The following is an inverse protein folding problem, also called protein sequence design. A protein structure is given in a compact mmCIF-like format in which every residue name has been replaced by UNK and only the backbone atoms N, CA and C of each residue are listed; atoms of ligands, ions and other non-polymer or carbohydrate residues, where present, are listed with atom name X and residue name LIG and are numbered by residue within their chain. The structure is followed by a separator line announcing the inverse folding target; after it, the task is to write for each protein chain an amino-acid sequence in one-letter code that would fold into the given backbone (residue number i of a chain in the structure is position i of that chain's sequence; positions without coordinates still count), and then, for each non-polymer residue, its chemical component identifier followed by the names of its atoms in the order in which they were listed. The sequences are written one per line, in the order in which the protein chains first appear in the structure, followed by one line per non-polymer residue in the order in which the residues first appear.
data_IF_010974143050
#
_entry.id   IF_010974143050
#
_cell.length_a   1.000
_cell.length_b   1.000
_cell.length_c   1.000
_cell.angle_alpha   90.00
_cell.angle_beta   90.00
_cell.angle_gamma   90.00
#
_symmetry.space_group_name_H-M   'P 1'
#
loop_
_entity.id
_entity.type
_entity.pdbx_description
1 polymer ?
#
# COMPACT_ATOMS: atom_id res chain seq x y z
N UNK A 1 44.91 92.03 18.06
CA UNK A 1 44.38 91.53 16.61
C UNK A 1 43.45 90.26 16.84
N UNK A 2 42.87 90.86 15.66
CA UNK A 2 41.28 90.06 16.05
C UNK A 2 41.09 88.92 14.36
N UNK A 3 41.33 87.32 14.89
CA UNK A 3 41.02 86.95 13.59
C UNK A 3 39.75 86.72 13.67
N UNK A 4 39.06 86.86 12.30
CA UNK A 4 37.97 86.64 11.97
C UNK A 4 37.76 85.62 11.47
N UNK A 5 37.29 84.59 12.38
CA UNK A 5 36.55 83.20 12.20
C UNK A 5 35.50 83.40 11.05
N UNK A 6 35.78 82.91 9.66
CA UNK A 6 35.00 82.86 8.18
C UNK A 6 34.47 81.56 8.93
N UNK A 7 33.02 81.22 9.11
CA UNK A 7 32.49 80.31 9.30
C UNK A 7 32.34 79.73 7.71
N UNK A 8 33.14 78.32 7.60
CA UNK A 8 33.08 78.09 6.18
C UNK A 8 32.21 77.23 5.85
N UNK A 9 30.00 77.29 6.19
CA UNK A 9 29.33 76.57 6.26
C UNK A 9 28.63 76.28 4.69
N UNK A 10 29.55 76.72 3.45
CA UNK A 10 28.73 76.46 2.44
C UNK A 10 29.52 75.03 1.98
N UNK A 11 30.88 75.34 2.43
CA UNK A 11 31.87 73.93 2.01
C UNK A 11 31.35 72.73 2.96
N UNK A 12 30.92 72.72 4.22
CA UNK A 12 30.07 71.36 4.45
C UNK A 12 28.85 71.38 4.50
N UNK A 13 28.02 72.08 3.69
CA UNK A 13 26.97 71.68 2.87
C UNK A 13 27.15 71.28 1.66
N UNK A 14 28.21 71.23 1.15
CA UNK A 14 28.62 70.90 -0.54
C UNK A 14 29.05 69.31 -0.72
N UNK A 15 29.63 69.41 0.31
CA UNK A 15 30.70 67.93 0.73
C UNK A 15 29.45 66.98 1.84
N UNK A 16 28.22 67.49 2.40
CA UNK A 16 26.96 66.58 2.63
C UNK A 16 26.14 66.12 1.42
N UNK A 17 25.63 67.20 0.55
CA UNK A 17 24.82 66.87 -0.51
C UNK A 17 25.86 65.44 -1.24
N UNK A 18 27.39 66.05 -1.37
CA UNK A 18 28.14 65.24 -2.44
C UNK A 18 28.36 63.82 -1.54
N UNK A 19 28.43 63.51 -0.39
CA UNK A 19 28.14 62.87 0.40
C UNK A 19 26.77 61.89 0.52
N UNK A 20 26.16 62.60 0.50
CA UNK A 20 24.34 61.65 0.15
C UNK A 20 24.24 61.15 -1.28
N UNK A 21 24.61 62.21 -2.36
CA UNK A 21 24.49 61.41 -3.38
C UNK A 21 25.50 59.94 -3.57
N UNK A 22 27.00 59.99 -3.23
CA UNK A 22 27.63 58.74 -3.55
C UNK A 22 26.97 57.79 -2.58
N UNK A 23 26.40 58.11 -1.07
CA UNK A 23 25.91 57.16 -0.73
C UNK A 23 24.20 56.27 -0.86
N UNK A 24 23.60 57.59 -1.95
CA UNK A 24 22.62 56.66 -2.39
C UNK A 24 22.93 55.70 -3.82
N UNK A 25 24.14 56.21 -4.43
CA UNK A 25 24.79 55.25 -5.75
C UNK A 25 25.07 54.11 -4.91
N UNK A 26 25.73 54.13 -3.78
CA UNK A 26 26.28 52.66 -3.15
C UNK A 26 25.37 52.19 -2.83
N UNK A 27 24.15 52.41 -2.27
CA UNK A 27 22.82 51.39 -1.72
C UNK A 27 22.04 51.31 -3.69
N UNK A 28 22.00 52.30 -4.35
CA UNK A 28 21.19 51.60 -5.49
C UNK A 28 22.29 50.37 -5.91
N UNK A 29 23.44 50.72 -6.17
CA UNK A 29 23.98 49.38 -7.23
C UNK A 29 24.17 48.05 -6.13
N UNK A 30 23.70 48.18 -4.90
CA UNK A 30 23.97 47.09 -3.75
C UNK A 30 22.40 46.45 -4.14
N UNK A 31 21.64 47.25 -4.58
CA UNK A 31 20.01 46.71 -4.37
C UNK A 31 19.85 46.50 -5.91
N UNK A 32 20.49 47.12 -6.83
CA UNK A 32 20.40 46.01 -8.05
C UNK A 32 21.29 45.17 -8.34
N UNK A 33 22.44 44.64 -7.78
CA UNK A 33 23.20 43.50 -7.69
C UNK A 33 22.04 42.38 -6.72
N UNK A 34 21.42 42.78 -5.57
CA UNK A 34 20.32 41.67 -4.98
C UNK A 34 19.55 41.27 -5.80
N UNK A 35 19.10 42.46 -6.43
CA UNK A 35 17.79 42.02 -7.91
C UNK A 35 18.25 41.16 -8.53
N UNK A 36 19.51 41.60 -9.46
CA UNK A 36 19.92 40.61 -10.40
C UNK A 36 19.87 38.92 -10.01
N UNK A 37 20.35 39.18 -8.60
CA UNK A 37 20.93 37.99 -8.25
C UNK A 37 19.47 36.83 -7.92
N UNK A 38 18.76 37.86 -7.50
CA UNK A 38 17.27 37.27 -6.88
C UNK A 38 16.67 36.55 -8.38
N UNK A 39 16.58 37.77 -9.13
CA UNK A 39 16.06 36.51 -10.40
C UNK A 39 16.68 35.93 -10.89
N UNK A 40 18.10 35.90 -11.32
CA UNK A 40 18.64 34.56 -11.79
C UNK A 40 18.48 33.39 -10.79
N UNK A 41 18.14 33.32 -9.52
CA UNK A 41 18.04 32.40 -8.50
C UNK A 41 16.46 31.65 -8.49
N UNK A 42 15.95 32.34 -9.18
CA UNK A 42 14.13 32.15 -9.23
C UNK A 42 14.06 32.31 -10.68
N UNK A 43 15.03 32.16 -12.04
CA UNK A 43 15.39 31.38 -13.05
C UNK A 43 15.51 29.47 -13.13
N UNK A 44 16.68 30.03 -12.02
CA UNK A 44 17.22 28.73 -11.89
C UNK A 44 16.40 27.66 -11.19
N UNK A 45 15.28 28.09 -10.50
CA UNK A 45 14.71 27.04 -9.69
C UNK A 45 13.73 27.10 -9.97
N UNK A 46 12.74 27.94 -11.33
CA UNK A 46 12.11 27.62 -12.18
C UNK A 46 11.88 26.44 -12.89
N UNK A 47 13.54 26.45 -13.55
CA UNK A 47 14.41 25.84 -14.78
C UNK A 47 14.03 24.15 -13.77
N UNK A 48 14.74 24.24 -12.68
CA UNK A 48 14.48 23.22 -12.01
C UNK A 48 12.86 22.36 -11.40
N UNK A 49 12.33 23.07 -11.05
CA UNK A 49 10.61 22.63 -10.91
C UNK A 49 10.34 22.22 -12.43
N UNK A 50 10.72 22.90 -13.86
CA UNK A 50 10.77 22.46 -15.04
C UNK A 50 10.76 21.06 -15.06
N UNK A 51 11.77 20.67 -14.86
CA UNK A 51 13.15 19.68 -15.44
C UNK A 51 12.09 18.60 -14.33
N UNK A 52 12.62 19.00 -13.22
CA UNK A 52 11.36 17.22 -12.65
C UNK A 52 10.15 17.28 -12.93
N UNK A 53 9.23 18.17 -13.30
CA UNK A 53 7.91 17.97 -13.38
C UNK A 53 7.57 17.33 -15.04
N UNK A 54 9.05 17.69 -16.16
CA UNK A 54 9.18 16.55 -17.37
C UNK A 54 9.77 15.04 -17.08
N UNK A 55 10.70 15.07 -16.31
CA UNK A 55 10.88 13.90 -16.00
C UNK A 55 9.85 12.99 -15.13
N UNK A 56 9.17 13.72 -14.43
CA UNK A 56 7.81 13.44 -13.80
C UNK A 56 6.91 12.54 -14.97
N UNK A 57 6.13 13.43 -15.75
CA UNK A 57 5.57 13.57 -17.13
C UNK A 57 6.24 12.24 -17.75
N UNK A 58 7.58 12.55 -18.28
CA UNK A 58 8.59 11.02 -19.06
C UNK A 58 8.20 9.67 -18.47
N UNK A 59 8.21 9.88 -16.73
CA UNK A 59 7.90 8.50 -15.62
C UNK A 59 6.39 8.03 -16.07
N UNK A 60 5.61 8.63 -16.42
CA UNK A 60 4.46 8.48 -16.49
C UNK A 60 4.17 7.94 -18.15
N UNK A 61 4.66 8.74 -19.25
CA UNK A 61 5.25 8.20 -20.37
C UNK A 61 5.32 6.63 -20.61
N UNK A 62 6.23 6.44 -19.45
CA UNK A 62 6.95 5.08 -19.95
C UNK A 62 6.24 4.49 -18.96
N UNK A 63 5.46 4.69 -17.96
CA UNK A 63 4.71 3.21 -17.20
C UNK A 63 3.72 3.04 -18.61
N UNK A 64 2.71 4.06 -19.12
CA UNK A 64 1.48 3.79 -20.06
C UNK A 64 2.39 2.78 -21.50
N UNK A 65 3.25 3.11 -21.94
CA UNK A 65 4.32 2.56 -22.87
C UNK A 65 4.27 1.08 -22.66
N UNK A 66 5.04 0.49 -21.55
CA UNK A 66 5.42 -0.73 -20.99
C UNK A 66 4.17 -1.41 -20.71
N UNK A 67 2.76 -0.93 -20.06
CA UNK A 67 1.93 -1.45 -19.97
C UNK A 67 0.62 -1.74 -21.15
N UNK A 68 1.04 -1.03 -22.41
CA UNK A 68 0.90 -0.93 -23.71
C UNK A 68 1.60 -2.23 -24.14
N UNK A 69 2.90 -1.95 -23.93
CA UNK A 69 3.38 -3.05 -24.70
C UNK A 69 3.50 -4.51 -24.10
N UNK A 70 3.37 -5.01 -22.61
CA UNK A 70 2.49 -5.84 -21.82
C UNK A 70 1.44 -6.54 -22.16
N UNK A 71 0.61 -5.64 -22.62
CA UNK A 71 -1.27 -5.89 -22.53
C UNK A 71 -0.91 -6.46 -23.96
N UNK A 72 -0.09 -6.23 -25.17
CA UNK A 72 -0.08 -6.60 -26.79
C UNK A 72 0.51 -7.53 -26.81
N UNK A 73 1.81 -8.06 -26.07
CA UNK A 73 2.71 -9.02 -26.37
C UNK A 73 2.58 -10.02 -25.52
N UNK A 74 2.01 -9.53 -24.22
CA UNK A 74 2.17 -11.17 -22.95
C UNK A 74 3.90 -10.64 -22.28
N UNK A 75 3.82 -10.83 -21.24
CA UNK A 75 5.30 -11.02 -20.86
C UNK A 75 6.03 -12.25 -20.68
N UNK A 76 7.01 -11.96 -20.98
CA UNK A 76 8.41 -13.27 -21.22
C UNK A 76 9.78 -12.98 -20.61
N UNK A 77 10.19 -13.48 -20.07
CA UNK A 77 11.64 -13.17 -18.94
C UNK A 77 12.91 -13.97 -20.30
N UNK A 78 11.96 -13.78 -21.49
CA UNK A 78 13.73 -13.83 -21.99
C UNK A 78 14.97 -13.02 -22.74
N UNK A 79 15.64 -13.24 -22.68
CA UNK A 79 16.81 -12.11 -22.67
C UNK A 79 16.49 -11.39 -24.22
N UNK A 80 15.73 -11.77 -25.13
CA UNK A 80 15.18 -11.65 -26.31
C UNK A 80 14.49 -10.65 -27.25
N UNK A 81 13.37 -11.16 -25.82
CA UNK A 81 12.01 -10.26 -25.57
C UNK A 81 12.40 -9.19 -24.47
N UNK A 82 12.89 -8.92 -23.15
CA UNK A 82 13.67 -7.57 -22.83
C UNK A 82 14.50 -6.49 -23.79
N UNK A 83 15.42 -7.05 -24.47
CA UNK A 83 15.75 -6.38 -25.79
C UNK A 83 15.05 -5.46 -26.73
N UNK A 84 13.91 -6.11 -26.97
CA UNK A 84 12.59 -6.00 -27.87
C UNK A 84 11.80 -4.88 -27.37
N UNK A 85 11.90 -4.72 -26.12
CA UNK A 85 10.58 -4.17 -24.92
C UNK A 85 11.79 -2.87 -24.91
N UNK A 86 13.22 -3.00 -24.37
CA UNK A 86 14.01 -1.65 -24.38
C UNK A 86 14.00 -1.40 -25.41
N UNK A 87 14.46 -1.66 -26.85
CA UNK A 87 14.00 -1.08 -28.22
C UNK A 87 12.92 -0.16 -28.39
N UNK A 88 11.95 -0.95 -28.17
CA UNK A 88 10.52 -0.69 -28.50
C UNK A 88 10.23 0.79 -27.58
N UNK A 89 10.84 0.61 -26.33
CA UNK A 89 10.65 1.97 -25.24
C UNK A 89 11.19 3.17 -25.91
N UNK A 90 12.57 2.59 -26.21
CA UNK A 90 13.48 3.36 -26.56
C UNK A 90 13.33 4.38 -27.85
N UNK A 91 12.47 3.72 -28.66
CA UNK A 91 12.23 4.02 -29.70
C UNK A 91 11.15 5.30 -29.69
N UNK A 92 10.02 4.93 -29.04
CA UNK A 92 8.73 5.74 -28.37
C UNK A 92 9.62 7.03 -27.61
N UNK A 93 10.49 7.13 -26.73
CA UNK A 93 10.90 7.91 -25.75
C UNK A 93 11.59 8.73 -25.98
N UNK A 94 12.63 8.29 -27.11
CA UNK A 94 13.99 9.20 -27.52
C UNK A 94 13.51 10.79 -28.25
N UNK A 95 13.79 11.65 -26.88
CA UNK A 95 13.69 13.02 -27.28
C UNK A 95 12.20 13.41 -27.42
N UNK A 96 11.26 13.04 -26.64
CA UNK A 96 10.10 13.49 -27.00
C UNK A 96 10.31 15.13 -26.32
N UNK A 97 9.23 15.86 -27.25
CA UNK A 97 9.15 17.45 -26.99
C UNK A 97 7.82 17.23 -26.19
N UNK A 98 7.88 17.90 -24.85
CA UNK A 98 6.45 17.82 -24.29
C UNK A 98 5.79 19.11 -24.46
N UNK A 99 6.38 20.40 -25.03
CA UNK A 99 5.73 21.83 -24.66
C UNK A 99 6.27 22.50 -26.14
N UNK A 100 5.51 22.77 -27.40
CA UNK A 100 6.02 23.36 -28.18
C UNK A 100 6.83 25.33 -28.34
N UNK A 101 5.79 25.64 -26.85
CA UNK A 101 6.65 26.98 -26.44
C UNK A 101 7.59 26.88 -26.02
N UNK A 102 7.92 25.97 -25.28
CA UNK A 102 9.47 25.25 -24.63
C UNK A 102 10.39 24.30 -25.47
N UNK A 103 11.12 24.46 -26.84
CA UNK A 103 11.14 23.25 -27.39
C UNK A 103 12.69 22.56 -26.93
N UNK A 104 13.24 23.35 -25.88
CA UNK A 104 14.42 22.81 -25.00
C UNK A 104 14.12 21.88 -23.88
N UNK A 105 12.29 21.35 -23.68
CA UNK A 105 11.72 20.74 -23.05
C UNK A 105 11.73 19.50 -23.35
N UNK A 106 12.45 18.54 -23.02
CA UNK A 106 12.59 17.13 -22.98
C UNK A 106 12.55 15.96 -22.53
N UNK A 107 12.61 14.93 -21.98
CA UNK A 107 13.29 13.72 -21.71
C UNK A 107 13.67 12.27 -22.55
N UNK A 108 14.87 11.89 -21.84
CA UNK A 108 15.47 10.63 -22.53
C UNK A 108 15.33 9.57 -21.04
N UNK A 109 15.82 8.10 -22.24
CA UNK A 109 16.14 7.05 -20.98
C UNK A 109 17.37 7.57 -21.27
N UNK A 110 18.15 7.84 -20.08
CA UNK A 110 19.51 8.12 -19.87
C UNK A 110 20.75 7.08 -19.43
N UNK A 111 20.07 5.80 -19.18
CA UNK A 111 21.01 4.69 -19.20
C UNK A 111 19.90 3.25 -19.89
N UNK A 112 20.78 2.25 -19.97
CA UNK A 112 20.30 1.17 -20.27
C UNK A 112 19.32 0.59 -19.30
N UNK A 113 18.43 -0.63 -19.75
CA UNK A 113 17.96 -0.59 -18.37
C UNK A 113 18.34 -1.96 -17.72
N UNK A 114 18.49 -1.97 -16.68
CA UNK A 114 18.76 -2.73 -15.18
C UNK A 114 17.69 -4.14 -14.82
N UNK A 115 17.72 -5.40 -15.30
CA UNK A 115 16.99 -6.12 -15.54
C UNK A 115 17.52 -7.31 -14.03
N UNK A 116 16.99 -7.19 -13.45
CA UNK A 116 16.73 -8.60 -11.95
C UNK A 116 15.63 -9.32 -11.81
N UNK A 117 16.26 -10.45 -11.94
CA UNK A 117 15.24 -11.80 -12.18
C UNK A 117 15.18 -12.46 -10.95
N UNK A 118 14.45 -13.35 -10.22
CA UNK A 118 14.02 -14.18 -9.53
C UNK A 118 13.02 -15.13 -9.35
N UNK A 119 12.77 -16.10 -8.71
CA UNK A 119 11.48 -16.97 -9.00
C UNK A 119 10.28 -16.26 -8.92
N UNK A 120 9.83 -15.48 -7.82
CA UNK A 120 8.78 -14.87 -7.83
C UNK A 120 8.62 -13.44 -8.47
N UNK A 121 9.89 -13.07 -8.92
CA UNK A 121 9.63 -11.45 -9.58
C UNK A 121 10.46 -11.23 -10.82
N UNK A 122 10.52 -9.91 -11.55
CA UNK A 122 11.27 -9.43 -12.79
C UNK A 122 10.88 -8.01 -12.31
N UNK A 123 12.07 -7.18 -11.94
CA UNK A 123 12.47 -5.99 -11.90
C UNK A 123 13.10 -5.29 -13.05
N UNK A 124 12.49 -4.52 -13.43
CA UNK A 124 12.69 -3.62 -14.42
C UNK A 124 13.68 -2.00 -14.24
N UNK A 125 14.24 -1.45 -13.78
CA UNK A 125 15.01 -0.15 -13.70
C UNK A 125 15.61 0.61 -14.77
N UNK A 126 15.02 1.66 -14.73
CA UNK A 126 15.08 2.64 -16.06
C UNK A 126 15.41 4.09 -15.41
N UNK A 127 16.33 4.48 -15.67
CA UNK A 127 16.55 6.02 -15.05
C UNK A 127 16.36 7.16 -16.54
N UNK A 128 15.55 8.00 -16.24
CA UNK A 128 15.06 9.12 -16.54
C UNK A 128 15.59 10.20 -16.29
N UNK A 129 16.16 10.70 -17.29
CA UNK A 129 16.38 11.90 -17.28
C UNK A 129 15.47 13.19 -18.30
N UNK A 130 15.03 14.32 -17.32
CA UNK A 130 14.23 15.68 -17.73
C UNK A 130 14.88 16.63 -17.85
N UNK A 131 14.91 17.45 -19.23
CA UNK A 131 15.78 18.30 -19.47
C UNK A 131 14.62 19.77 -19.59
N UNK A 132 15.03 20.97 -19.35
CA UNK A 132 14.93 22.20 -19.22
C UNK A 132 16.07 23.21 -19.63
N UNK A 133 16.69 23.25 -21.09
CA UNK A 133 17.74 24.24 -21.24
C UNK A 133 19.10 23.56 -20.79
N UNK A 134 19.62 24.27 -19.78
CA UNK A 134 20.91 23.65 -19.39
C UNK A 134 20.87 23.03 -18.05
N UNK A 135 19.44 22.44 -17.40
CA UNK A 135 19.28 21.94 -16.33
C UNK A 135 18.75 20.15 -16.65
N UNK A 136 19.21 19.49 -15.64
CA UNK A 136 18.90 17.83 -16.24
C UNK A 136 18.31 17.68 -14.63
N UNK A 137 17.66 17.01 -14.86
CA UNK A 137 16.78 15.72 -13.65
C UNK A 137 16.58 14.46 -13.61
N UNK A 138 17.11 13.50 -12.91
CA UNK A 138 17.10 12.25 -13.18
C UNK A 138 16.03 11.58 -12.23
N UNK A 139 15.45 10.54 -12.47
CA UNK A 139 14.78 9.94 -12.26
C UNK A 139 14.62 8.48 -12.05
N UNK A 140 14.98 7.45 -10.89
CA UNK A 140 14.86 6.14 -11.33
C UNK A 140 13.50 5.49 -11.09
N UNK A 141 13.47 4.60 -11.94
CA UNK A 141 12.13 4.14 -11.57
C UNK A 141 12.20 2.76 -11.99
N UNK A 142 11.62 1.75 -11.06
CA UNK A 142 11.64 0.44 -10.53
C UNK A 142 9.84 -0.29 -11.10
N UNK A 143 9.65 -0.94 -12.04
CA UNK A 143 9.06 -1.24 -12.05
C UNK A 143 9.27 -3.49 -11.96
N UNK A 144 7.98 -3.74 -11.22
CA UNK A 144 8.33 -4.59 -11.11
C UNK A 144 6.92 -5.84 -11.93
N UNK A 145 7.31 -7.08 -11.85
CA UNK A 145 6.66 -7.49 -12.91
C UNK A 145 6.60 -9.14 -12.51
N UNK A 146 6.27 -9.25 -11.33
CA UNK A 146 5.53 -10.56 -10.52
C UNK A 146 4.25 -11.30 -11.28
N UNK A 147 4.21 -12.60 -11.38
CA UNK A 147 3.09 -13.61 -11.29
C UNK A 147 2.22 -12.29 -10.30
N UNK A 148 1.19 -12.24 -10.95
CA UNK A 148 0.08 -11.17 -9.88
C UNK A 148 0.02 -12.59 -8.38
N UNK A 149 0.79 -12.20 -7.50
CA UNK A 149 0.14 -11.86 -5.97
C UNK A 149 -1.27 -10.60 -6.55
N UNK A 150 -2.39 -11.26 -6.83
CA UNK A 150 -3.20 -10.36 -7.09
C UNK A 150 -3.13 -8.93 -5.80
N UNK A 151 -2.88 -7.83 -6.72
CA UNK A 151 -2.66 -6.93 -5.83
C UNK A 151 -3.89 -6.82 -5.20
N UNK A 152 -4.49 -6.39 -3.89
CA UNK A 152 -5.47 -6.24 -3.18
C UNK A 152 -6.53 -5.39 -3.94
N UNK A 153 -6.44 -4.81 -4.97
CA UNK A 153 -7.11 -3.57 -5.74
C UNK A 153 -8.15 -4.80 -6.88
N UNK A 154 -7.82 -5.99 -7.38
CA UNK A 154 -8.45 -6.48 -7.82
C UNK A 154 -9.71 -7.30 -7.11
N UNK A 155 -8.91 -7.92 -5.64
CA UNK A 155 -9.65 -8.37 -4.72
C UNK A 155 -10.10 -7.59 -4.19
N UNK A 156 -10.72 -6.32 -4.02
CA UNK A 156 -11.22 -5.10 -3.40
C UNK A 156 -12.68 -5.13 -4.67
N UNK A 157 -12.15 -4.89 -5.93
CA UNK A 157 -13.80 -4.64 -6.76
C UNK A 157 -14.34 -6.00 -6.79
N UNK A 158 -13.55 -7.43 -6.70
CA UNK A 158 -14.01 -8.96 -6.88
C UNK A 158 -15.10 -9.14 -5.56
N UNK A 159 -14.34 -8.73 -4.35
CA UNK A 159 -14.87 -8.91 -2.90
C UNK A 159 -15.40 -7.88 -2.19
N UNK A 160 -16.60 -6.78 -3.22
CA UNK A 160 -17.31 -6.04 -2.52
C UNK A 160 -18.56 -6.88 -2.25
N UNK A 161 -18.80 -7.85 -2.50
CA UNK A 161 -20.06 -8.34 -1.89
C UNK A 161 -19.25 -9.81 -1.87
N UNK A 162 -20.10 -10.35 -0.72
CA UNK A 162 -20.02 -12.22 -0.34
C UNK A 162 -20.79 -12.84 -2.03
N UNK A 163 -19.63 -13.44 -1.68
CA UNK A 163 -20.82 -14.72 -2.78
C UNK A 163 -21.68 -15.34 -2.43
N UNK A 164 -22.79 -14.92 -3.10
CA UNK A 164 -24.35 -15.69 -2.75
C UNK A 164 -23.73 -17.18 -1.97
N UNK A 165 -24.72 -17.51 -1.04
CA UNK A 165 -24.53 -19.04 -0.80
C UNK A 165 -25.19 -20.03 -2.38
N UNK A 166 -24.62 -21.20 -2.20
CA UNK A 166 -24.99 -21.88 -4.00
C UNK A 166 -26.43 -22.08 -3.67
N UNK A 167 -26.98 -21.77 -5.14
CA UNK A 167 -28.75 -22.44 -4.90
C UNK A 167 -29.40 -23.15 -4.54
N UNK A 168 -28.26 -24.87 -4.52
CA UNK A 168 -28.63 -25.84 -4.16
C UNK A 168 -27.32 -26.37 -2.88
N UNK A 169 -27.53 -25.45 -2.17
CA UNK A 169 -26.74 -26.50 -1.24
C UNK A 169 -26.70 -27.58 -0.42
N UNK A 170 -26.46 -28.43 0.02
CA UNK A 170 -26.24 -29.98 0.25
C UNK A 170 -26.99 -30.01 2.00
N UNK A 171 -27.01 -29.04 2.71
CA UNK A 171 -27.60 -28.72 4.00
C UNK A 171 -27.85 -27.77 4.36
N UNK A 172 -29.25 -27.20 3.96
CA UNK A 172 -29.74 -26.19 4.15
C UNK A 172 -30.73 -26.01 5.55
N UNK A 173 -30.49 -25.12 6.41
CA UNK A 173 -31.22 -24.90 7.54
C UNK A 173 -31.71 -23.20 8.02
N UNK A 174 -33.51 -23.47 7.78
CA UNK A 174 -34.33 -22.32 8.05
C UNK A 174 -34.25 -22.00 9.61
N UNK A 175 -33.53 -22.61 10.63
CA UNK A 175 -33.71 -22.72 11.72
C UNK A 175 -32.24 -22.29 11.96
N UNK A 176 -32.14 -21.69 13.69
CA UNK A 176 -31.12 -21.43 14.37
C UNK A 176 -30.41 -23.11 14.63
N UNK A 177 -29.70 -23.28 14.34
CA UNK A 177 -28.49 -25.13 14.47
C UNK A 177 -27.51 -24.82 15.71
N UNK A 178 -27.65 -25.87 16.72
CA UNK A 178 -27.19 -26.00 17.44
C UNK A 178 -26.14 -27.70 17.84
N UNK A 179 -25.26 -27.62 16.79
CA UNK A 179 -24.39 -29.03 17.09
C UNK A 179 -23.27 -29.04 18.42
N UNK A 180 -23.71 -30.10 19.62
CA UNK A 180 -23.31 -30.58 21.02
C UNK A 180 -22.54 -31.75 20.95
N UNK A 181 -20.98 -32.12 21.45
CA UNK A 181 -20.40 -32.72 21.76
C UNK A 181 -21.15 -34.83 20.85
N UNK A 182 -22.11 -34.99 21.58
CA UNK A 182 -22.95 -36.25 20.84
C UNK A 182 -23.84 -36.46 19.72
N UNK A 183 -23.79 -35.15 18.49
CA UNK A 183 -24.59 -34.93 17.75
C UNK A 183 -24.04 -33.97 16.70
N UNK A 184 -22.85 -34.21 16.62
CA UNK A 184 -21.97 -33.46 15.62
C UNK A 184 -21.95 -33.98 14.27
N UNK A 185 -22.68 -33.68 13.00
CA UNK A 185 -22.86 -34.31 11.79
C UNK A 185 -21.13 -34.34 11.12
N UNK A 186 -20.71 -35.14 10.26
CA UNK A 186 -19.88 -35.24 9.92
C UNK A 186 -20.40 -34.60 8.55
N UNK A 187 -20.53 -33.33 8.13
CA UNK A 187 -20.46 -32.60 6.58
C UNK A 187 -19.37 -32.61 5.64
N UNK A 188 -17.97 -32.63 6.29
CA UNK A 188 -16.94 -32.80 5.57
C UNK A 188 -17.22 -32.25 4.11
N UNK A 189 -17.97 -33.52 3.66
CA UNK A 189 -18.32 -33.38 1.76
C UNK A 189 -19.59 -32.21 1.12
N UNK A 190 -20.04 -31.64 2.55
CA UNK A 190 -21.37 -31.07 2.36
C UNK A 190 -21.13 -29.66 2.13
N UNK A 191 -21.71 -28.71 1.49
CA UNK A 191 -22.11 -27.01 1.39
C UNK A 191 -23.38 -26.81 2.55
N UNK A 192 -22.99 -25.88 3.73
CA UNK A 192 -23.90 -26.13 4.40
C UNK A 192 -24.75 -24.43 4.32
N UNK A 193 -25.87 -24.10 4.57
CA UNK A 193 -26.15 -22.84 4.61
C UNK A 193 -26.93 -22.76 5.54
N UNK A 194 -27.01 -21.73 6.61
CA UNK A 194 -27.36 -21.45 7.43
C UNK A 194 -28.28 -20.01 7.64
N UNK A 195 -29.47 -19.88 7.43
CA UNK A 195 -30.33 -18.98 7.65
C UNK A 195 -30.53 -18.24 8.87
N UNK A 196 -30.64 -18.61 9.81
CA UNK A 196 -30.97 -18.06 11.56
C UNK A 196 -29.79 -18.47 12.35
N UNK A 197 -28.70 -18.34 12.02
CA UNK A 197 -27.50 -18.93 12.35
C UNK A 197 -26.90 -19.96 13.22
N UNK A 198 -26.09 -19.98 14.11
CA UNK A 198 -26.03 -21.24 14.81
C UNK A 198 -24.74 -21.19 16.27
N UNK A 199 -24.40 -22.23 16.85
CA UNK A 199 -23.32 -22.84 17.80
C UNK A 199 -22.68 -24.10 17.33
N UNK A 200 -21.41 -23.80 17.68
CA UNK A 200 -21.09 -25.49 17.43
C UNK A 200 -20.12 -25.40 18.88
N UNK A 201 -20.32 -26.64 19.64
CA UNK A 201 -19.79 -26.85 21.12
C UNK A 201 -19.34 -28.23 20.42
N UNK A 202 -18.84 -28.32 19.14
CA UNK A 202 -17.37 -29.55 19.24
C UNK A 202 -17.26 -29.28 17.74
N UNK A 203 -16.05 -30.09 17.39
CA UNK A 203 -15.18 -29.92 16.39
C UNK A 203 -15.93 -30.64 15.01
N UNK A 204 -16.24 -29.38 14.10
CA UNK A 204 -17.19 -29.69 13.20
C UNK A 204 -15.86 -29.62 11.70
N UNK A 205 -16.16 -30.40 10.90
CA UNK A 205 -15.43 -30.24 9.06
C UNK A 205 -16.75 -29.88 8.35
N UNK A 206 -16.41 -28.84 7.25
CA UNK A 206 -17.70 -29.02 6.12
C UNK A 206 -16.82 -28.61 5.25
N UNK A 207 -17.79 -28.71 3.81
CA UNK A 207 -17.30 -28.18 2.77
C UNK A 207 -16.86 -26.82 2.54
N UNK A 208 -17.93 -25.85 2.47
CA UNK A 208 -18.38 -24.65 2.44
C UNK A 208 -19.15 -24.56 3.74
N UNK A 209 -19.30 -23.05 3.83
CA UNK A 209 -20.57 -22.65 5.09
C UNK A 209 -20.48 -21.30 4.67
N UNK A 210 -22.01 -20.73 4.23
CA UNK A 210 -23.07 -19.64 4.59
C UNK A 210 -23.50 -19.33 6.12
N UNK A 211 -23.45 -18.08 6.36
CA UNK A 211 -24.10 -18.24 7.69
C UNK A 211 -24.72 -16.69 7.53
N UNK A 212 -25.68 -16.31 7.73
CA UNK A 212 -26.60 -15.43 7.47
C UNK A 212 -27.05 -14.83 8.95
N UNK A 213 -26.66 -15.42 10.04
CA UNK A 213 -27.48 -15.01 11.78
C UNK A 213 -25.98 -15.39 12.19
N UNK A 214 -26.19 -15.04 13.60
CA UNK A 214 -24.77 -15.17 14.70
C UNK A 214 -24.65 -16.47 14.73
N UNK A 215 -23.46 -16.47 14.85
CA UNK A 215 -22.90 -17.82 14.88
C UNK A 215 -21.67 -17.80 16.02
N UNK A 216 -21.87 -18.91 16.97
CA UNK A 216 -20.85 -19.07 18.00
C UNK A 216 -19.83 -20.45 18.06
N UNK A 217 -18.86 -20.18 17.37
CA UNK A 217 -17.81 -21.14 18.13
C UNK A 217 -17.11 -21.23 19.70
N UNK A 218 -17.08 -22.38 20.52
CA UNK A 218 -17.23 -21.77 21.46
C UNK A 218 -16.15 -23.75 22.43
N UNK A 219 -16.59 -23.30 23.65
CA UNK A 219 -16.13 -24.39 24.50
C UNK A 219 -14.93 -25.16 24.11
N UNK A 220 -13.82 -24.60 23.37
CA UNK A 220 -12.83 -25.63 23.24
C UNK A 220 -12.84 -26.37 21.52
N UNK A 221 -13.48 -25.71 20.71
CA UNK A 221 -13.49 -26.80 19.72
C UNK A 221 -12.84 -26.54 18.31
N UNK A 222 -13.10 -27.01 17.28
CA UNK A 222 -12.71 -26.20 16.27
C UNK A 222 -13.79 -26.55 15.09
N UNK A 223 -13.86 -25.35 14.38
CA UNK A 223 -14.61 -25.44 12.89
C UNK A 223 -13.31 -25.43 11.92
N UNK A 224 -14.02 -26.10 10.99
CA UNK A 224 -12.59 -26.29 9.58
C UNK A 224 -13.57 -26.12 8.79
N UNK A 225 -13.58 -25.32 7.60
CA UNK A 225 -14.09 -25.05 6.69
C UNK A 225 -13.12 -25.56 5.64
N UNK A 226 -13.25 -26.29 4.17
CA UNK A 226 -12.40 -26.99 3.30
C UNK A 226 -12.32 -26.67 1.85
N UNK A 227 -13.37 -25.79 1.72
CA UNK A 227 -13.76 -25.05 1.12
C UNK A 227 -13.54 -23.08 1.57
N UNK A 228 -14.77 -22.34 0.52
CA UNK A 228 -14.96 -20.87 1.37
C UNK A 228 -16.13 -20.79 2.47
N UNK A 229 -15.61 -20.35 3.18
CA UNK A 229 -16.70 -19.05 4.26
C UNK A 229 -17.01 -17.66 3.82
N UNK A 230 -18.37 -18.08 4.63
CA UNK A 230 -19.24 -16.37 4.30
C UNK A 230 -20.39 -16.41 5.44
N UNK A 231 -19.64 -15.51 6.58
CA UNK A 231 -20.64 -15.51 7.83
C UNK A 231 -21.34 -13.86 8.00
N UNK A 232 -21.98 -14.02 8.24
CA UNK A 232 -22.95 -12.25 8.97
C UNK A 232 -22.28 -11.88 10.11
N UNK A 233 -22.19 -12.52 11.35
CA UNK A 233 -21.34 -12.26 12.80
C UNK A 233 -21.14 -13.63 13.26
N UNK A 234 -19.80 -13.61 13.48
CA UNK A 234 -18.89 -14.46 14.39
C UNK A 234 -18.39 -14.27 15.40
N UNK A 235 -18.37 -14.94 16.36
CA UNK A 235 -17.76 -15.29 17.67
C UNK A 235 -17.02 -16.26 17.81
N UNK A 236 -15.57 -16.25 18.46
CA UNK A 236 -14.77 -17.19 18.44
C UNK A 236 -14.40 -17.07 20.27
N UNK A 237 -14.60 -18.31 20.91
CA UNK A 237 -14.76 -17.94 22.30
C UNK A 237 -14.39 -18.97 22.98
N UNK A 238 -13.25 -19.04 23.84
CA UNK A 238 -13.69 -20.34 25.01
C UNK A 238 -12.08 -21.50 24.27
N UNK A 239 -11.43 -21.13 23.92
CA UNK A 239 -10.26 -21.47 23.66
C UNK A 239 -10.95 -22.04 22.12
N UNK A 240 -11.58 -21.80 21.28
CA UNK A 240 -11.91 -22.40 19.96
C UNK A 240 -11.08 -22.10 18.85
N UNK A 241 -11.00 -22.28 17.38
CA UNK A 241 -10.42 -21.97 16.42
C UNK A 241 -11.25 -22.51 15.56
N UNK A 242 -10.94 -21.44 14.44
CA UNK A 242 -11.75 -21.46 12.97
C UNK A 242 -10.61 -21.38 11.76
N UNK A 243 -10.93 -22.71 11.20
CA UNK A 243 -9.79 -23.04 9.76
C UNK A 243 -10.51 -22.72 8.59
N UNK A 244 -10.09 -21.64 7.67
CA UNK A 244 -11.05 -21.77 6.42
C UNK A 244 -9.91 -21.90 5.54
N UNK A 245 -9.77 -22.77 4.37
CA UNK A 245 -9.02 -23.25 3.87
C UNK A 245 -9.00 -22.24 2.34
N UNK A 246 -10.34 -22.14 2.19
CA UNK A 246 -10.49 -21.46 0.89
C UNK A 246 -10.41 -20.05 1.40
N UNK A 247 -11.36 -19.07 1.09
CA UNK A 247 -11.57 -17.43 0.79
C UNK A 247 -12.73 -17.18 2.03
N UNK A 248 -12.53 -16.66 3.03
CA UNK A 248 -13.32 -16.23 4.15
C UNK A 248 -14.12 -14.54 3.87
N UNK A 249 -15.08 -14.60 4.36
CA UNK A 249 -16.03 -13.05 3.63
C UNK A 249 -16.71 -13.03 5.14
N UNK A 250 -16.62 -11.51 5.66
CA UNK A 250 -17.32 -11.54 7.15
C UNK A 250 -18.12 -9.92 6.68
N UNK A 251 -19.54 -9.94 7.30
CA UNK A 251 -20.46 -8.88 6.87
C UNK A 251 -20.36 -8.00 8.11
N UNK A 252 -20.64 -8.87 9.09
CA UNK A 252 -20.01 -8.04 10.23
C UNK A 252 -18.87 -7.98 11.30
N UNK A 253 -18.29 -7.79 12.28
CA UNK A 253 -17.60 -7.84 12.98
C UNK A 253 -16.90 -9.11 13.30
N UNK A 254 -16.05 -9.56 13.20
CA UNK A 254 -14.99 -11.32 13.73
C UNK A 254 -14.62 -10.88 15.24
N UNK A 255 -15.04 -11.18 15.72
CA UNK A 255 -15.11 -11.33 17.31
C UNK A 255 -14.53 -12.55 17.70
N UNK A 256 -13.37 -11.90 19.24
CA UNK A 256 -12.82 -12.74 20.19
C UNK A 256 -13.12 -12.27 21.38
N UNK A 257 -14.34 -11.99 22.46
CA UNK A 257 -14.89 -11.48 23.24
C UNK A 257 -13.70 -12.56 24.54
N UNK A 258 -13.02 -11.69 25.20
CA UNK A 258 -12.13 -12.14 26.27
C UNK A 258 -11.77 -13.02 26.69
N UNK A 259 -10.96 -13.87 25.25
CA UNK A 259 -9.87 -14.92 24.63
C UNK A 259 -9.46 -14.77 24.32
N UNK A 260 -7.65 -14.60 24.94
CA UNK A 260 -6.68 -14.51 23.83
C UNK A 260 -5.87 -15.72 23.46
N UNK A 261 -6.48 -16.90 23.34
CA UNK A 261 -6.00 -17.83 23.03
C UNK A 261 -6.76 -18.68 22.36
N UNK A 262 -8.18 -17.66 21.16
CA UNK A 262 -8.81 -18.16 20.43
C UNK A 262 -7.97 -18.42 19.12
N UNK A 263 -7.73 -19.11 17.88
CA UNK A 263 -7.44 -18.97 16.98
C UNK A 263 -8.67 -19.08 15.47
N UNK A 264 -7.84 -18.04 14.49
CA UNK A 264 -8.17 -17.50 13.39
C UNK A 264 -7.06 -17.92 12.09
N UNK A 265 -7.40 -18.62 11.17
CA UNK A 265 -6.44 -18.77 10.10
C UNK A 265 -7.42 -19.17 9.17
N UNK A 266 -7.53 -17.73 8.12
CA UNK A 266 -7.52 -18.53 6.52
C UNK A 266 -6.58 -18.65 5.89
N UNK A 267 -6.07 -19.80 4.66
CA UNK A 267 -5.64 -20.27 3.79
C UNK A 267 -5.96 -19.12 2.37
N UNK A 268 -6.80 -18.60 2.57
CA UNK A 268 -7.46 -17.72 1.48
C UNK A 268 -7.02 -16.60 1.63
N UNK A 269 -8.23 -15.78 0.67
CA UNK A 269 -8.16 -14.86 0.98
C UNK A 269 -9.08 -14.14 2.24
N UNK A 270 -9.03 -13.11 2.58
CA UNK A 270 -10.03 -12.47 3.71
C UNK A 270 -10.13 -11.43 3.36
N UNK A 271 -11.68 -10.90 3.90
CA UNK A 271 -12.61 -9.70 3.57
C UNK A 271 -13.37 -9.42 4.92
N UNK A 272 -13.09 -8.20 5.72
CA UNK A 272 -14.00 -8.55 6.53
C UNK A 272 -14.43 -6.55 6.93
N UNK A 273 -15.88 -6.55 6.60
CA UNK A 273 -16.83 -5.45 6.04
C UNK A 273 -16.88 -4.17 7.40
N UNK A 274 -17.68 -5.09 8.50
CA UNK A 274 -17.43 -4.18 9.78
C UNK A 274 -16.15 -4.34 10.59
N UNK A 275 -15.24 -4.95 10.25
CA UNK A 275 -14.09 -4.92 10.94
C UNK A 275 -13.42 -6.21 12.30
N UNK A 276 -12.59 -5.86 12.71
CA UNK A 276 -12.11 -6.88 13.57
C UNK A 276 -12.22 -6.92 14.85
N UNK A 277 -11.99 -7.13 15.87
CA UNK A 277 -11.92 -7.16 17.31
C UNK A 277 -11.34 -8.32 18.16
N UNK A 278 -9.95 -8.72 17.70
CA UNK A 278 -9.64 -10.39 17.69
C UNK A 278 -8.59 -10.45 19.39
N UNK A 279 -8.15 -11.41 19.53
CA UNK A 279 -7.62 -11.63 20.91
C UNK A 279 -6.89 -12.98 20.79
N UNK A 280 -5.80 -13.17 20.09
CA UNK A 280 -5.60 -14.43 20.34
C UNK A 280 -4.28 -14.54 18.92
N UNK A 281 -4.16 -15.75 18.42
CA UNK A 281 -3.79 -16.24 17.12
C UNK A 281 -4.65 -15.97 16.03
N UNK A 282 -3.92 -14.88 15.16
CA UNK A 282 -5.01 -14.58 13.76
C UNK A 282 -4.14 -14.60 12.63
N UNK A 283 -4.71 -15.16 11.59
CA UNK A 283 -3.46 -15.64 10.09
C UNK A 283 -4.26 -15.61 9.10
N UNK A 284 -3.82 -15.02 8.36
CA UNK A 284 -4.26 -15.11 6.56
C UNK A 284 -3.22 -15.00 5.91
N UNK A 285 -3.22 -16.33 5.10
CA UNK A 285 -2.00 -16.68 4.40
C UNK A 285 -2.20 -15.57 2.68
N UNK A 286 -2.87 -15.30 2.21
CA UNK A 286 -2.65 -15.00 1.21
C UNK A 286 -3.56 -13.09 1.70
N UNK A 287 -4.62 -12.30 0.60
CA UNK A 287 -4.65 -10.93 0.56
C UNK A 287 -6.05 -10.54 1.80
N UNK A 288 -5.56 -9.98 2.43
CA UNK A 288 -6.84 -9.63 3.69
C UNK A 288 -7.27 -7.83 2.92
N UNK A 289 -8.16 -7.91 3.68
CA UNK A 289 -9.14 -6.41 3.74
C UNK A 289 -9.98 -5.88 4.68
N UNK A 290 -9.66 -5.10 5.66
CA UNK A 290 -10.44 -4.52 6.50
C UNK A 290 -11.28 -3.31 6.12
N UNK A 291 -12.72 -2.96 5.94
CA UNK A 291 -13.15 -1.82 5.44
C UNK A 291 -13.14 -1.36 6.62
N UNK A 292 -13.26 -1.32 7.81
CA UNK A 292 -13.34 -1.14 9.42
C UNK A 292 -12.65 -1.11 10.21
N UNK A 293 -12.22 -0.67 11.20
CA UNK A 293 -10.76 -0.91 12.26
C UNK A 293 -10.65 -1.92 12.61
N UNK A 294 -9.44 -2.56 12.16
CA UNK A 294 -8.76 -4.04 12.66
C UNK A 294 -8.08 -3.33 13.96
N UNK A 295 -8.88 -4.25 15.14
CA UNK A 295 -8.06 -4.42 16.53
C UNK A 295 -7.95 -5.75 16.83
N UNK A 296 -6.96 -5.84 17.37
CA UNK A 296 -6.14 -6.59 18.56
C UNK A 296 -5.81 -6.12 19.81
N UNK A 297 -5.95 -6.88 20.88
CA UNK A 297 -5.83 -6.98 21.57
C UNK A 297 -4.91 -8.51 22.49
N UNK A 298 -3.53 -8.23 22.82
CA UNK A 298 -3.17 -9.55 23.29
C UNK A 298 -3.26 -10.78 22.50
N UNK A 299 -2.39 -11.22 21.43
CA UNK A 299 -2.68 -11.82 20.26
C UNK A 299 -1.42 -11.63 19.38
N UNK A 300 -1.17 -12.28 17.71
CA UNK A 300 -0.68 -12.20 16.98
C UNK A 300 -0.97 -12.68 15.95
N UNK A 301 -0.89 -11.50 14.61
CA UNK A 301 -0.93 -11.58 13.46
C UNK A 301 -0.11 -11.82 12.50
N UNK A 302 -0.46 -12.47 11.64
CA UNK A 302 -0.11 -13.03 10.28
C UNK A 302 -0.69 -12.98 9.19
N UNK A 303 -0.20 -11.80 8.15
CA UNK A 303 -0.26 -12.03 6.88
C UNK A 303 0.71 -11.96 5.85
N UNK A 304 -0.01 -13.45 4.73
CA UNK A 304 1.21 -13.73 4.07
C UNK A 304 1.80 -12.75 2.43
N UNK A 305 0.20 -12.23 2.55
CA UNK A 305 0.18 -11.44 1.08
C UNK A 305 0.12 -9.98 1.86
N UNK A 306 -0.66 -9.34 0.57
CA UNK A 306 -0.82 -7.55 0.50
C UNK A 306 -2.06 -7.71 1.73
N UNK A 307 -2.08 -6.15 2.48
CA UNK A 307 -3.09 -6.25 3.25
C UNK A 307 -3.55 -4.61 3.60
N UNK A 308 -4.69 -4.62 3.09
CA UNK A 308 -5.37 -3.44 3.20
C UNK A 308 -6.56 -2.89 4.62
N UNK A 309 -6.22 -1.94 5.59
CA UNK A 309 -7.13 -1.82 6.68
C UNK A 309 -7.75 -0.15 6.48
N UNK A 310 -8.91 -0.14 5.91
CA UNK A 310 -9.40 0.86 5.63
C UNK A 310 -9.81 2.15 6.81
N UNK A 311 -9.73 1.23 7.82
CA UNK A 311 -10.02 2.34 8.75
C UNK A 311 -8.96 1.82 9.60
N UNK A 312 -7.89 1.60 9.55
CA UNK A 312 -6.77 2.36 10.75
C UNK A 312 -6.59 1.03 11.47
N UNK A 313 -5.60 0.78 12.27
CA UNK A 313 -4.92 -0.40 12.77
C UNK A 313 -4.88 -0.57 14.22
N UNK A 314 -5.30 -1.29 15.01
CA UNK A 314 -5.11 -0.64 16.40
C UNK A 314 -4.29 -1.99 16.92
N UNK A 315 -3.39 -2.11 17.84
CA UNK A 315 -2.32 -3.06 18.63
C UNK A 315 -2.29 -2.67 19.95
N UNK A 316 -2.61 -3.62 20.80
CA UNK A 316 -2.87 -3.67 22.31
C UNK A 316 -1.88 -4.90 22.52
N UNK A 317 -0.79 -4.32 23.53
CA UNK A 317 -0.18 -5.91 23.68
C UNK A 317 -0.12 -6.87 22.32
N UNK A 318 0.01 -6.79 21.41
CA UNK A 318 0.12 -7.64 19.99
C UNK A 318 1.05 -7.24 19.39
N UNK A 319 1.73 -8.62 18.46
CA UNK A 319 2.13 -8.73 17.21
C UNK A 319 1.92 -8.44 15.89
N UNK A 320 2.22 -8.11 15.04
CA UNK A 320 1.82 -8.06 13.44
C UNK A 320 2.78 -8.15 12.49
N UNK A 321 2.81 -9.67 11.79
CA UNK A 321 3.89 -9.77 10.91
C UNK A 321 3.27 -9.91 9.10
N UNK A 322 3.58 -8.82 8.61
CA UNK A 322 3.12 -8.87 6.95
C UNK A 322 4.38 -9.41 6.44
N UNK A 323 3.77 -10.22 5.17
CA UNK A 323 4.78 -10.63 3.75
C UNK A 323 4.44 -9.76 2.98
N UNK A 324 3.65 -9.27 2.78
CA UNK A 324 3.23 -8.37 1.79
C UNK A 324 3.21 -7.34 2.22
N UNK A 325 2.57 -5.89 1.17
CA UNK A 325 2.36 -4.35 1.39
C UNK A 325 1.27 -4.46 2.53
N UNK A 326 1.45 -3.84 3.35
CA UNK A 326 0.47 -3.05 4.79
C UNK A 326 -0.12 -1.96 4.68
N UNK A 327 -0.81 -1.66 3.66
CA UNK A 327 -1.64 -0.50 3.30
C UNK A 327 -2.78 0.02 4.43
N UNK A 328 -2.49 0.96 5.50
CA UNK A 328 -3.27 1.44 6.32
C UNK A 328 -3.94 2.85 6.14
N UNK A 329 -5.15 2.94 6.06
CA UNK A 329 -5.92 4.49 5.38
C UNK A 329 -6.91 4.99 7.15
N UNK A 330 -6.08 6.05 7.00
CA UNK A 330 -7.03 6.38 8.45
C UNK A 330 -7.77 7.95 7.82
N UNK A 331 -8.51 7.77 8.70
CA UNK A 331 -9.99 8.61 8.20
C UNK A 331 -10.01 10.20 8.65
N UNK A 332 -8.64 9.97 9.76
CA UNK A 332 -8.62 11.36 10.33
C UNK A 332 -6.88 11.79 10.23
N UNK A 333 -6.42 13.08 9.62
CA UNK A 333 -5.48 13.60 9.41
C UNK A 333 -4.59 13.52 10.88
N UNK A 334 -3.63 12.05 10.10
CA UNK A 334 -2.40 11.60 11.45
C UNK A 334 -0.93 12.05 10.83
N UNK A 335 0.14 12.37 11.97
CA UNK A 335 0.89 12.30 11.50
C UNK A 335 1.57 10.51 11.71
N UNK A 336 2.19 10.40 10.49
CA UNK A 336 2.27 9.05 10.13
C UNK A 336 2.78 8.70 11.59
N UNK A 337 4.27 9.00 12.05
CA UNK A 337 5.33 8.55 12.86
C UNK A 337 4.91 8.87 14.33
N UNK A 338 3.80 9.40 14.58
CA UNK A 338 3.23 9.84 15.54
C UNK A 338 1.59 8.76 16.02
N UNK A 339 0.94 8.16 14.47
CA UNK A 339 0.21 7.59 14.99
C UNK A 339 0.88 5.97 15.52
N UNK A 340 1.94 5.27 14.62
CA UNK A 340 3.04 4.68 14.95
C UNK A 340 3.43 4.30 16.24
N UNK A 341 4.00 5.65 17.06
CA UNK A 341 4.38 5.66 18.55
C UNK A 341 3.48 5.41 19.47
N UNK A 342 2.17 5.58 18.82
CA UNK A 342 0.76 5.25 19.62
C UNK A 342 0.33 3.52 19.64
N UNK A 343 1.27 3.37 18.52
CA UNK A 343 0.68 1.99 18.23
C UNK A 343 1.10 1.12 19.89
N UNK A 344 0.35 0.67 20.70
CA UNK A 344 1.15 -0.70 21.57
C UNK A 344 1.44 -1.66 21.21
N UNK A 345 2.23 -2.10 20.00
CA UNK A 345 2.09 -3.59 19.29
C UNK A 345 3.53 -3.13 18.64
N UNK A 346 4.20 -4.59 18.54
CA UNK A 346 5.06 -4.55 17.30
C UNK A 346 4.50 -5.16 15.86
N UNK A 347 5.41 -4.30 14.84
CA UNK A 347 4.96 -4.72 13.54
C UNK A 347 6.10 -4.75 13.00
N UNK A 348 6.28 -6.20 12.25
CA UNK A 348 7.11 -6.71 11.13
C UNK A 348 7.02 -6.72 9.98
N UNK A 349 7.68 -6.37 9.16
CA UNK A 349 7.43 -6.55 7.67
C UNK A 349 8.47 -7.46 6.99
N UNK A 350 7.99 -8.45 5.55
CA UNK A 350 9.31 -8.78 5.43
C UNK A 350 9.92 -8.66 3.98
N UNK A 351 8.58 -8.62 3.43
CA UNK A 351 9.17 -8.56 1.12
C UNK A 351 8.15 -7.79 0.61
N UNK A 352 7.78 -6.65 1.83
CA UNK A 352 6.46 -5.39 1.12
C UNK A 352 6.98 -4.12 2.26
N UNK A 353 5.91 -3.37 1.86
CA UNK A 353 5.96 -1.78 2.40
C UNK A 353 4.91 -1.67 2.90
N UNK A 354 5.54 -0.74 4.48
CA UNK A 354 4.44 -0.25 5.30
C UNK A 354 3.72 1.08 4.26
N UNK A 355 2.76 1.14 4.14
CA UNK A 355 1.95 2.29 3.61
C UNK A 355 0.85 2.86 4.73
N UNK A 356 1.19 4.48 5.12
CA UNK A 356 -0.22 4.92 5.98
C UNK A 356 -0.45 6.11 4.61
N UNK A 357 -1.51 5.90 4.52
CA UNK A 357 -2.84 6.64 4.11
C UNK A 357 -3.42 7.69 4.62
N UNK A 358 -3.27 8.90 4.60
CA UNK A 358 -4.41 9.83 5.23
C UNK A 358 -5.21 10.12 4.70
N UNK A 359 -6.17 10.93 5.45
CA UNK A 359 -7.53 11.52 4.58
C UNK A 359 -7.52 12.19 3.63
N UNK A 360 -6.24 13.19 3.80
CA UNK A 360 -5.87 14.01 2.70
C UNK A 360 -5.44 13.79 1.62
N UNK A 361 -4.86 12.27 1.32
CA UNK A 361 -4.46 11.66 0.29
C UNK A 361 -2.87 11.75 0.67
N UNK A 362 -2.59 12.23 1.90
CA UNK A 362 -1.27 11.94 1.42
C UNK A 362 -0.66 10.96 2.56
N UNK A 363 0.92 10.45 1.78
CA UNK A 363 1.10 9.69 1.91
C UNK A 363 2.37 8.79 2.53
N UNK A 364 2.29 8.18 3.58
CA UNK A 364 4.07 7.83 4.16
C UNK A 364 4.41 6.79 3.82
N UNK A 365 5.01 6.53 3.48
CA UNK A 365 5.88 5.25 2.54
C UNK A 365 7.00 4.76 3.95
N UNK A 366 6.92 3.65 4.23
CA UNK A 366 8.12 3.05 5.44
C UNK A 366 8.45 3.87 6.19
N UNK A 367 7.65 4.63 7.03
CA UNK A 367 7.89 5.45 8.08
C UNK A 367 8.71 5.14 9.42
N UNK A 368 9.73 5.90 9.24
CA UNK A 368 10.60 4.92 10.38
C UNK A 368 9.77 4.89 11.90
N UNK A 369 9.83 4.10 12.57
CA UNK A 369 8.83 3.97 14.23
C UNK A 369 10.11 2.84 14.53
N UNK A 370 10.08 2.83 16.11
CA UNK A 370 10.32 2.30 17.07
C UNK A 370 9.40 0.38 16.67
N UNK A 371 8.42 0.62 16.67
CA UNK A 371 7.27 -0.24 16.73
C UNK A 371 7.15 -0.74 15.16
N UNK A 372 8.18 -0.65 14.54
CA UNK A 372 8.52 -0.76 13.19
C UNK A 372 9.54 -1.83 12.94
N UNK A 373 9.66 -2.81 12.97
CA UNK A 373 10.91 -4.04 12.21
C UNK A 373 10.95 -4.41 10.89
N UNK A 374 11.85 -4.07 9.93
CA UNK A 374 12.08 -4.91 8.59
C UNK A 374 12.74 -6.25 8.49
N UNK A 375 12.64 -7.02 8.13
CA UNK A 375 12.75 -8.75 8.40
C UNK A 375 12.85 -9.39 7.36
N UNK A 376 13.63 -10.60 6.70
CA UNK A 376 13.66 -10.62 5.47
C UNK A 376 13.06 -12.08 5.16
N UNK A 377 12.34 -12.68 6.35
CA UNK A 377 11.59 -14.05 6.18
C UNK A 377 10.51 -13.48 6.23
N UNK A 378 9.05 -14.26 5.52
CA UNK A 378 7.87 -14.00 5.26
C UNK A 378 7.17 -15.31 6.51
N UNK A 379 6.09 -14.78 7.03
CA UNK A 379 5.61 -15.45 7.52
C UNK A 379 5.12 -16.70 6.94
N UNK A 380 4.92 -18.12 7.28
CA UNK A 380 5.17 -19.14 7.15
C UNK A 380 3.17 -19.57 7.53
N UNK A 381 2.72 -20.46 7.14
CA UNK A 381 1.73 -20.96 7.08
C UNK A 381 1.61 -22.56 7.17
N UNK A 382 1.98 -23.61 7.47
CA UNK A 382 2.62 -24.81 7.14
C UNK A 382 1.16 -25.61 7.30
N UNK A 383 -0.20 -24.77 7.78
CA UNK A 383 -1.41 -25.14 7.74
C UNK A 383 -1.93 -25.39 6.42
N UNK A 384 -1.46 -24.53 5.59
CA UNK A 384 -2.08 -24.59 4.06
C UNK A 384 -0.72 -24.93 2.99
N UNK A 385 0.19 -25.40 3.70
CA UNK A 385 0.95 -26.29 2.80
C UNK A 385 0.61 -26.88 1.34
N UNK A 386 -0.73 -28.03 2.10
CA UNK A 386 -1.22 -29.00 1.49
C UNK A 386 -2.86 -28.21 0.62
N UNK A 387 -3.29 -27.42 0.62
CA UNK A 387 -4.37 -26.44 0.72
C UNK A 387 -4.45 -26.41 -0.82
N UNK A 388 -5.44 -26.67 -1.36
CA UNK A 388 -5.61 -25.71 -2.64
C UNK A 388 -7.40 -24.86 -2.19
N UNK A 389 -6.71 -24.25 -2.47
CA UNK A 389 -7.40 -22.54 -2.43
C UNK A 389 -8.62 -22.71 -3.96
N UNK A 390 -9.54 -22.41 -3.96
CA UNK A 390 -10.38 -22.32 -4.99
C UNK A 390 -10.59 -21.24 -5.84
N UNK A 391 -10.35 -21.31 -7.41
CA UNK A 391 -9.91 -19.69 -8.12
C UNK A 391 -10.98 -18.79 -8.35
N UNK A 392 -11.23 -17.93 -7.87
CA UNK A 392 -11.91 -16.52 -8.29
C UNK A 392 -12.35 -16.47 -9.99
N UNK A 393 -12.47 -17.70 -10.29
CA UNK A 393 -13.22 -17.74 -11.28
C UNK A 393 -13.13 -17.05 -12.75
N UNK A 394 -11.69 -16.01 -12.87
CA UNK A 394 -11.39 -14.79 -13.60
C UNK A 394 -10.22 -15.45 -14.20
N UNK A 395 -9.45 -15.56 -15.19
CA UNK A 395 -8.16 -15.56 -15.74
C UNK A 395 -7.67 -14.70 -15.85
N UNK A 396 -5.97 -14.56 -15.73
CA UNK A 396 -5.17 -13.76 -16.41
C UNK A 396 -5.48 -12.35 -17.11
N UNK A 397 -5.19 -11.01 -15.88
CA UNK A 397 -5.12 -10.08 -16.48
C UNK A 397 -3.34 -9.40 -16.46
N UNK A 398 -2.51 -9.27 -17.09
CA UNK A 398 -1.11 -8.83 -16.44
C UNK A 398 -1.68 -7.31 -16.16
N UNK A 399 -0.58 -6.99 -14.76
CA UNK A 399 -0.23 -5.74 -14.35
C UNK A 399 0.75 -5.41 -13.97
N UNK A 400 1.27 -4.02 -14.52
CA UNK A 400 2.27 -3.35 -14.39
C UNK A 400 2.73 -2.42 -12.84
N UNK A 401 3.22 -2.65 -12.64
CA UNK A 401 3.18 -2.38 -10.66
C UNK A 401 4.79 -1.34 -10.85
N UNK A 402 4.13 -0.23 -10.22
CA UNK A 402 5.29 1.35 -10.10
C UNK A 402 5.91 0.70 -9.11
N UNK A 403 6.91 0.50 -8.47
CA UNK A 403 7.37 0.07 -7.29
C UNK A 403 8.22 1.25 -6.04
N UNK A 404 8.59 2.76 -7.21
CA UNK A 404 9.46 3.12 -6.58
C UNK A 404 9.88 4.46 -7.40
N UNK A 405 9.53 6.03 -6.69
CA UNK A 405 10.07 7.06 -7.36
C UNK A 405 11.00 7.57 -6.40
N UNK A 406 12.10 7.54 -6.69
CA UNK A 406 13.31 8.00 -5.80
C UNK A 406 13.55 9.28 -6.66
N UNK A 407 13.65 10.48 -5.90
CA UNK A 407 14.14 11.54 -6.18
C UNK A 407 15.24 12.06 -6.02
#
# INVERSE_FOLDING_TARGET
MNFNKINNNHGAVLIIVLLTVVLIMLFSTVMMNSVMTTAKQNEVIEANYRATHVVEMGATFVQHTLADYFGENGFETSDSYLQELESTINEKVDKVEIDPDYPNTTFEISEAFEYEHNENFSRIMIVLTGYDSNYEQDLTLTFTIGGSSDRSDKWEDVSSSPPPPPEDADEEYDEQQTWKNNNCEDLSDSSVYLKDGGSIQCNMTTQDLYVEGDFDISSSNSLTVTGNATFDDVDISGLSQLFIHGHAHFTSVLSSENNPNSEYLSCGNSRFHDGVEYRGEFKVNMHTISDNTFSLDNGSVQFGGDTLLLNGLELSNASLHAGGDLIIEHNEQLDAANYLANIQGDITMSDGDLIILNADGDEALNPESSSVTYEAEPPTFPECDDVTIPSFGDEDDFEVILDDIQY
#
